data_IF_933546896851
#
_entry.id   IF_933546896851
#
_cell.length_a   1.000
_cell.length_b   1.000
_cell.length_c   1.000
_cell.angle_alpha   90.00
_cell.angle_beta   90.00
_cell.angle_gamma   90.00
#
_symmetry.space_group_name_H-M   'P 1'
#
loop_
_entity.id
_entity.type
_entity.pdbx_description
1 polymer ?
#
# COMPACT_ATOMS: atom_id res chain seq x y z
N UNK A 1 -25.63 17.30 -22.02
CA UNK A 1 -25.06 15.96 -21.38
C UNK A 1 -23.75 15.91 -21.57
N UNK A 2 -22.88 16.71 -19.89
CA UNK A 2 -21.86 16.36 -20.28
C UNK A 2 -21.49 15.19 -19.18
N UNK A 3 -20.82 14.24 -20.05
CA UNK A 3 -20.32 13.00 -18.86
C UNK A 3 -20.04 13.59 -17.51
N UNK A 4 -20.07 13.20 -16.26
CA UNK A 4 -19.51 13.41 -15.42
C UNK A 4 -17.79 12.85 -15.22
N UNK A 5 -17.03 13.79 -15.80
CA UNK A 5 -15.84 13.80 -15.84
C UNK A 5 -15.29 13.91 -14.21
N UNK A 6 -14.99 12.82 -13.83
CA UNK A 6 -14.62 12.48 -12.04
C UNK A 6 -13.05 13.33 -11.93
N UNK A 7 -12.64 13.99 -10.77
CA UNK A 7 -12.07 14.44 -11.14
C UNK A 7 -10.01 13.82 -10.89
N UNK A 8 -9.60 13.57 -11.67
CA UNK A 8 -8.27 12.81 -11.53
C UNK A 8 -7.79 12.99 -9.85
N UNK A 9 -7.80 11.44 -9.39
CA UNK A 9 -7.32 12.04 -8.08
C UNK A 9 -5.67 11.53 -7.61
N UNK A 10 -5.00 10.57 -8.64
CA UNK A 10 -3.92 10.23 -9.15
C UNK A 10 -3.66 9.93 -10.13
N UNK A 11 -2.59 10.60 -10.48
CA UNK A 11 -1.83 10.38 -11.60
C UNK A 11 -0.41 10.13 -11.95
N UNK A 12 -0.04 9.30 -12.91
CA UNK A 12 1.46 8.43 -13.35
C UNK A 12 2.17 9.13 -14.74
N UNK A 13 2.98 9.46 -15.33
CA UNK A 13 3.09 9.99 -16.82
C UNK A 13 4.53 9.56 -16.86
N UNK A 14 4.39 8.62 -17.59
CA UNK A 14 5.98 8.26 -18.27
C UNK A 14 6.62 7.72 -17.49
N UNK A 15 6.89 6.98 -16.30
CA UNK A 15 7.48 6.42 -15.21
C UNK A 15 8.41 5.60 -16.06
N UNK A 16 9.56 5.73 -15.26
CA UNK A 16 10.62 4.39 -15.99
C UNK A 16 11.34 4.49 -14.36
N UNK A 17 11.76 3.05 -14.21
CA UNK A 17 12.46 2.85 -12.66
C UNK A 17 13.66 1.24 -13.25
N UNK A 18 14.82 1.44 -12.97
CA UNK A 18 15.43 0.48 -13.03
C UNK A 18 16.15 -0.15 -11.62
N UNK A 19 16.17 -1.18 -11.41
CA UNK A 19 16.62 -1.35 -10.11
C UNK A 19 17.58 -2.85 -10.23
N UNK A 20 18.69 -2.77 -9.33
CA UNK A 20 19.70 -3.68 -9.62
C UNK A 20 19.69 -4.44 -10.99
N UNK A 21 20.03 -3.72 -12.11
CA UNK A 21 19.81 -3.74 -13.78
C UNK A 21 18.98 -4.12 -14.42
N UNK A 22 17.82 -4.57 -13.61
CA UNK A 22 16.23 -5.03 -13.85
C UNK A 22 15.59 -3.50 -14.42
N UNK A 23 14.93 -3.50 -15.40
CA UNK A 23 13.91 -2.63 -15.90
C UNK A 23 12.77 -3.31 -15.08
N UNK A 24 12.03 -2.15 -14.31
CA UNK A 24 10.89 -2.68 -13.60
C UNK A 24 9.88 -1.56 -13.94
N UNK A 25 9.83 -0.50 -14.23
CA UNK A 25 9.25 0.11 -14.88
C UNK A 25 9.48 0.84 -16.15
N UNK A 26 8.91 0.78 -17.47
CA UNK A 26 9.40 1.33 -18.26
C UNK A 26 7.96 2.07 -19.04
N UNK A 27 8.43 3.38 -18.86
CA UNK A 27 7.30 4.08 -19.77
C UNK A 27 5.75 4.18 -19.17
N UNK A 28 5.23 3.55 -17.61
CA UNK A 28 4.31 3.39 -17.18
C UNK A 28 3.51 4.90 -16.90
N UNK A 29 1.80 5.01 -17.71
CA UNK A 29 1.47 6.02 -17.09
C UNK A 29 -0.26 5.22 -16.74
N UNK A 30 -0.52 6.03 -15.80
CA UNK A 30 -2.37 5.45 -15.30
C UNK A 30 -2.55 6.67 -14.69
N UNK A 31 -3.68 6.99 -14.46
CA UNK A 31 -5.14 7.71 -14.29
C UNK A 31 -5.76 7.37 -13.58
N UNK A 32 -6.23 8.07 -12.16
CA UNK A 32 -7.26 7.13 -11.71
C UNK A 32 -7.70 8.56 -10.85
N UNK A 33 -9.25 8.25 -11.33
CA UNK A 33 -10.17 9.10 -10.99
C UNK A 33 -11.02 8.71 -9.48
N UNK A 34 -11.08 10.23 -9.16
CA UNK A 34 -12.06 9.70 -7.63
C UNK A 34 -13.18 9.34 -7.52
N UNK A 35 -13.05 7.98 -6.84
CA UNK A 35 -14.27 7.04 -6.52
C UNK A 35 -13.69 5.72 -7.58
N UNK A 36 -12.72 5.42 -8.46
CA UNK A 36 -12.20 4.57 -9.16
C UNK A 36 -11.35 3.12 -8.09
N UNK A 37 -11.71 1.99 -8.70
CA UNK A 37 -11.11 0.92 -8.21
C UNK A 37 -10.39 0.17 -9.36
N UNK A 38 -9.14 0.23 -9.11
CA UNK A 38 -8.36 -0.42 -10.07
C UNK A 38 -7.66 -1.79 -10.07
N UNK A 39 -7.80 -2.43 -10.49
CA UNK A 39 -6.61 -3.71 -10.50
C UNK A 39 -5.30 -3.86 -11.21
N UNK A 40 -4.36 -3.87 -10.29
CA UNK A 40 -3.01 -4.03 -11.12
C UNK A 40 -2.80 -5.46 -11.37
N UNK A 41 -2.60 -6.23 -12.64
CA UNK A 41 -2.35 -7.68 -12.58
C UNK A 41 -0.99 -7.76 -13.40
N UNK A 42 -0.70 -9.06 -13.12
CA UNK A 42 0.61 -9.19 -13.50
C UNK A 42 1.85 -10.36 -13.15
N UNK A 43 2.75 -11.16 -13.58
CA UNK A 43 3.42 -12.20 -13.00
C UNK A 43 4.17 -11.78 -12.21
N UNK A 44 5.12 -12.42 -10.91
CA UNK A 44 5.50 -12.11 -10.34
C UNK A 44 7.19 -11.67 -10.69
N UNK A 45 7.67 -10.17 -10.26
CA UNK A 45 8.26 -9.30 -10.55
C UNK A 45 7.97 -8.83 -11.93
N UNK A 46 6.56 -8.40 -11.69
CA UNK A 46 6.49 -7.53 -12.86
C UNK A 46 6.10 -6.08 -12.83
N UNK A 47 6.58 -5.65 -11.90
CA UNK A 47 6.62 -4.46 -11.11
C UNK A 47 5.68 -3.93 -10.66
N UNK A 48 4.47 -4.82 -10.28
CA UNK A 48 3.30 -4.22 -9.63
C UNK A 48 3.93 -3.14 -7.81
N UNK A 49 4.72 -4.03 -7.32
CA UNK A 49 4.79 -3.25 -6.12
C UNK A 49 5.35 -2.17 -6.34
N UNK A 50 6.46 -1.95 -7.20
CA UNK A 50 7.52 -1.13 -7.70
C UNK A 50 6.79 0.28 -8.33
N UNK A 51 5.63 -0.06 -9.08
CA UNK A 51 4.57 0.82 -9.14
C UNK A 51 3.72 1.27 -8.25
N UNK A 52 3.27 0.76 -6.79
CA UNK A 52 2.23 1.06 -6.28
C UNK A 52 3.59 1.97 -5.08
N UNK A 53 5.07 1.47 -5.03
CA UNK A 53 5.96 2.29 -4.32
C UNK A 53 6.17 3.55 -4.98
N UNK A 54 6.20 3.57 -6.23
CA UNK A 54 6.68 4.96 -7.21
C UNK A 54 5.08 6.34 -6.92
N UNK A 55 4.11 5.42 -6.95
CA UNK A 55 2.97 6.00 -6.65
C UNK A 55 2.23 6.72 -5.32
N UNK A 56 2.91 5.87 -4.42
CA UNK A 56 2.59 6.78 -3.31
C UNK A 56 3.95 7.05 -2.99
N UNK A 57 4.95 7.66 -3.70
CA UNK A 57 6.31 8.42 -3.23
C UNK A 57 7.45 7.68 -2.50
N UNK A 58 7.01 6.38 -1.76
CA UNK A 58 8.28 6.02 -1.50
C UNK A 58 9.53 5.76 -2.37
N UNK A 59 9.29 5.36 -3.62
CA UNK A 59 10.61 5.42 -4.47
C UNK A 59 10.59 6.37 -5.40
N UNK A 60 11.66 6.96 -5.81
CA UNK A 60 11.61 8.10 -6.59
C UNK A 60 12.13 7.09 -8.29
N UNK A 61 11.16 7.89 -9.06
CA UNK A 61 11.37 7.25 -10.59
C UNK A 61 12.68 7.55 -11.67
N UNK A 62 12.98 7.35 -12.04
CA UNK A 62 14.58 8.09 -13.04
C UNK A 62 13.85 8.84 -13.61
N UNK A 63 12.57 8.27 -14.52
CA UNK A 63 12.05 9.39 -15.34
C UNK A 63 10.25 9.71 -15.07
N UNK A 64 9.60 10.84 -15.25
CA UNK A 64 8.00 10.51 -15.50
C UNK A 64 7.86 11.36 -13.79
N UNK A 65 6.57 11.57 -13.70
CA UNK A 65 5.95 12.36 -12.43
C UNK A 65 4.77 11.90 -12.17
N UNK A 66 4.24 11.64 -10.78
CA UNK A 66 3.18 11.62 -10.34
C UNK A 66 2.81 12.66 -9.50
N UNK A 67 1.31 13.15 -10.05
CA UNK A 67 0.31 14.12 -9.20
C UNK A 67 -0.78 13.57 -8.76
N UNK A 68 -1.48 14.23 -6.84
CA UNK A 68 -1.99 14.11 -6.90
C UNK A 68 -3.24 14.98 -6.53
N UNK A 69 -3.98 15.02 -7.48
CA UNK A 69 -4.91 15.91 -7.79
C UNK A 69 -4.48 16.76 -8.89
N UNK A 70 -4.31 17.71 -8.57
CA UNK A 70 -3.68 19.13 -9.90
C UNK A 70 -2.25 19.31 -9.08
N UNK A 71 -1.74 18.55 -8.01
CA UNK A 71 -0.04 19.46 -7.68
C UNK A 71 0.42 17.60 -7.54
N UNK A 72 2.06 18.04 -7.91
CA UNK A 72 2.78 16.98 -8.27
C UNK A 72 2.93 16.22 -6.59
N UNK A 73 3.38 14.95 -6.85
CA UNK A 73 3.47 14.30 -5.48
C UNK A 73 4.57 14.71 -4.39
N UNK A 74 5.56 15.10 -5.36
CA UNK A 74 6.83 15.55 -4.78
C UNK A 74 6.70 16.97 -3.98
N UNK A 75 5.67 17.94 -4.31
CA UNK A 75 5.76 18.87 -3.54
C UNK A 75 5.22 18.74 -1.53
N UNK A 76 4.54 17.76 -1.91
CA UNK A 76 3.74 17.05 -0.60
C UNK A 76 5.41 16.40 1.04
N UNK A 77 4.42 17.22 1.76
CA UNK A 77 5.87 16.60 3.07
C UNK A 77 5.17 15.37 3.15
N UNK A 78 5.98 14.27 3.92
CA UNK A 78 5.16 12.78 4.01
C UNK A 78 4.50 12.86 4.69
N UNK A 79 4.13 13.48 5.70
CA UNK A 79 3.00 13.77 6.84
C UNK A 79 2.00 14.20 5.87
N UNK A 80 1.35 15.27 5.24
CA UNK A 80 0.80 15.41 3.69
C UNK A 80 0.45 14.66 3.01
N UNK A 81 1.25 13.37 2.26
CA UNK A 81 1.01 12.55 1.98
C UNK A 81 0.30 11.19 2.80
N UNK A 82 0.54 11.21 3.67
CA UNK A 82 -0.41 10.02 4.59
C UNK A 82 -1.46 10.07 5.06
N UNK A 83 -1.45 11.66 5.13
CA UNK A 83 -3.24 11.92 5.72
C UNK A 83 -4.13 12.25 4.31
N UNK A 84 -3.76 11.69 2.80
CA UNK A 84 -4.51 11.48 2.03
C UNK A 84 -4.48 9.83 0.90
N UNK A 85 -3.46 9.53 1.40
CA UNK A 85 -2.69 7.87 0.80
C UNK A 85 -2.74 7.21 1.69
N UNK A 86 -3.27 6.07 1.96
CA UNK A 86 -2.59 4.67 2.75
C UNK A 86 -2.37 3.61 1.53
N UNK A 87 -1.37 2.94 2.34
CA UNK A 87 -0.83 2.08 1.99
C UNK A 87 -0.59 0.92 2.24
N UNK A 88 -1.13 -0.42 1.95
CA UNK A 88 -1.13 -1.66 2.74
C UNK A 88 0.13 -2.50 2.23
N UNK A 89 0.89 -2.71 3.01
CA UNK A 89 2.13 -3.53 2.12
C UNK A 89 1.68 -4.88 2.33
N UNK A 90 2.39 -5.63 1.70
CA UNK A 90 2.34 -7.09 1.26
C UNK A 90 2.51 -7.92 2.38
N UNK A 91 3.22 -7.56 3.51
CA UNK A 91 3.52 -8.36 4.79
C UNK A 91 3.37 -6.80 5.58
N UNK A 92 2.74 -7.13 6.62
CA UNK A 92 2.52 -6.20 7.48
C UNK A 92 3.15 -6.25 8.70
N UNK A 93 4.48 -5.76 9.09
CA UNK A 93 4.91 -5.91 10.07
C UNK A 93 4.56 -4.48 11.15
N UNK A 94 3.66 -5.55 12.08
CA UNK A 94 2.42 -5.23 12.91
C UNK A 94 3.28 -5.25 14.70
N UNK A 95 3.84 -3.95 14.70
CA UNK A 95 4.29 -3.34 15.94
C UNK A 95 4.14 -3.78 17.07
N UNK A 96 4.40 -4.98 17.61
CA UNK A 96 4.34 -5.54 18.97
C UNK A 96 3.52 -4.66 19.97
N UNK A 97 3.46 -3.48 19.75
CA UNK A 97 2.78 -2.50 20.41
C UNK A 97 1.35 -2.15 20.63
N UNK A 98 1.15 -2.62 19.48
CA UNK A 98 -0.27 -2.37 19.11
C UNK A 98 -1.56 -3.83 18.85
N UNK A 99 -0.41 -4.90 19.24
CA UNK A 99 -1.38 -6.08 19.80
C UNK A 99 -1.77 -5.97 20.61
N UNK A 100 -1.54 -5.17 22.08
CA UNK A 100 -1.56 -5.29 23.24
C UNK A 100 -2.97 -4.39 23.70
N UNK A 101 -2.89 -3.51 22.74
CA UNK A 101 -3.67 -1.70 23.42
C UNK A 101 -4.94 -2.06 22.18
N UNK A 102 -5.34 -3.26 21.45
CA UNK A 102 -6.56 -3.25 20.11
C UNK A 102 -7.34 -4.55 20.47
N UNK A 103 -6.33 -5.87 20.96
CA UNK A 103 -6.72 -6.84 20.95
C UNK A 103 -7.47 -7.36 22.43
N UNK A 104 -8.44 -6.60 23.19
CA UNK A 104 -9.53 -7.07 23.42
C UNK A 104 -10.08 -8.82 23.20
N UNK A 105 -9.68 -9.92 23.91
CA UNK A 105 -9.91 -11.38 23.64
C UNK A 105 -11.30 -11.55 24.03
N UNK A 106 -11.79 -10.68 24.81
CA UNK A 106 -13.15 -10.87 25.53
C UNK A 106 -14.60 -10.68 24.73
N UNK A 107 -13.88 -9.63 23.26
CA UNK A 107 -15.06 -8.78 22.39
C UNK A 107 -15.11 -10.26 21.04
N UNK A 108 -14.56 -11.62 21.19
CA UNK A 108 -14.27 -12.25 20.14
C UNK A 108 -14.85 -13.45 20.65
N UNK A 109 -15.56 -13.35 21.45
CA UNK A 109 -16.28 -14.62 22.28
C UNK A 109 -17.33 -15.77 21.56
N UNK A 110 -17.45 -14.71 20.25
CA UNK A 110 -18.95 -15.72 18.98
C UNK A 110 -17.76 -15.80 17.93
N UNK A 111 -17.00 -16.18 17.85
CA UNK A 111 -16.38 -16.67 16.28
C UNK A 111 -15.21 -17.87 16.13
N UNK A 112 -14.75 -18.08 17.46
CA UNK A 112 -14.02 -19.68 17.42
C UNK A 112 -14.32 -20.33 18.42
N UNK A 113 -15.27 -21.37 18.72
CA UNK A 113 -14.87 -22.63 19.67
C UNK A 113 -13.41 -23.01 19.37
N UNK A 114 -12.59 -22.07 20.45
CA UNK A 114 -11.37 -23.15 20.49
C UNK A 114 -11.83 -24.22 21.78
N UNK A 115 -10.97 -25.49 21.58
CA UNK A 115 -11.11 -26.06 22.28
C UNK A 115 -9.87 -25.67 23.33
N UNK A 116 -10.08 -25.22 24.35
CA UNK A 116 -9.38 -24.92 25.59
C UNK A 116 -9.15 -26.12 26.12
N UNK A 117 -8.33 -27.25 26.31
CA UNK A 117 -8.25 -28.63 26.24
C UNK A 117 -6.70 -28.71 26.81
N UNK A 118 -6.68 -28.59 28.12
CA UNK A 118 -5.45 -29.05 29.28
C UNK A 118 -4.52 -27.32 29.36
N UNK A 119 -4.52 -26.65 30.57
CA UNK A 119 -3.61 -25.99 31.00
C UNK A 119 -2.33 -26.71 31.68
N UNK A 120 -1.14 -26.68 30.93
CA UNK A 120 0.26 -26.87 31.78
C UNK A 120 1.36 -25.65 30.85
N UNK A 121 1.50 -24.56 31.53
CA UNK A 121 2.81 -24.48 31.03
C UNK A 121 3.77 -24.40 32.10
N UNK A 122 4.62 -25.75 31.87
CA UNK A 122 5.91 -25.50 32.37
C UNK A 122 7.18 -25.90 31.15
N UNK A 123 7.98 -24.18 31.91
CA UNK A 123 9.27 -24.36 30.87
C UNK A 123 9.91 -25.33 30.87
N UNK A 124 10.47 -25.81 29.67
CA UNK A 124 11.91 -25.80 29.26
C UNK A 124 12.24 -25.31 27.86
N UNK A 125 13.17 -25.02 27.81
CA UNK A 125 14.64 -25.14 27.96
C UNK A 125 15.68 -24.19 28.19
N UNK A 126 16.95 -24.64 28.72
CA UNK A 126 18.41 -23.85 28.56
C UNK A 126 18.69 -22.96 26.69
#
# INVERSE_FOLDING_TARGET
MAGMISPTLLRASGLRLTRSGRCLLNDVSVSIAAGELIAVLGANGAGKSTLLQVLRGGWEAESGDVWLGDEPLATFSPTARAQRMAYLPQQAAVCRCVIWWHWDASRMANLTRWHAGTRRWTRPWR
#
